data_IF_174930222557
#
_entry.id   IF_174930222557
#
_cell.length_a   1.000
_cell.length_b   1.000
_cell.length_c   1.000
_cell.angle_alpha   90.00
_cell.angle_beta   90.00
_cell.angle_gamma   90.00
#
_symmetry.space_group_name_H-M   'P 1'
#
loop_
_entity.id
_entity.type
_entity.pdbx_description
1 polymer ?
#
# COMPACT_ATOMS: atom_id res chain seq x y z
N UNK A 1 5.54 11.78 -16.76
CA UNK A 1 6.09 13.07 -16.19
C UNK A 1 5.30 13.39 -14.88
N UNK A 2 5.72 13.16 -13.84
CA UNK A 2 4.88 13.27 -11.94
C UNK A 2 4.57 14.99 -12.24
N UNK A 3 3.76 15.37 -12.58
CA UNK A 3 3.74 16.91 -12.33
C UNK A 3 2.89 17.02 -11.38
N UNK A 4 2.00 15.89 -11.40
CA UNK A 4 0.91 16.53 -10.46
C UNK A 4 0.99 16.01 -8.85
N UNK A 5 1.83 14.59 -8.93
CA UNK A 5 2.67 14.35 -7.52
C UNK A 5 3.61 15.84 -7.38
N UNK A 6 4.57 16.81 -8.36
CA UNK A 6 5.13 17.47 -7.54
C UNK A 6 4.78 18.30 -6.66
N UNK A 7 3.07 18.75 -7.42
CA UNK A 7 2.79 19.52 -6.65
C UNK A 7 1.65 19.23 -5.65
N UNK A 8 1.77 18.09 -5.04
CA UNK A 8 1.29 17.62 -3.86
C UNK A 8 2.07 17.32 -2.87
N UNK A 9 3.30 17.54 -3.70
CA UNK A 9 4.71 17.09 -2.07
C UNK A 9 4.73 18.65 -1.95
N UNK A 10 4.90 19.93 -3.55
CA UNK A 10 5.16 21.17 -3.01
C UNK A 10 3.90 21.77 -2.24
N UNK A 11 2.75 21.50 -2.58
CA UNK A 11 1.64 21.93 -1.17
C UNK A 11 1.82 21.35 0.21
N UNK A 12 1.85 20.00 0.46
CA UNK A 12 2.31 19.46 1.50
C UNK A 12 3.44 20.45 2.18
N UNK A 13 4.82 20.58 1.57
CA UNK A 13 6.37 20.81 2.20
C UNK A 13 5.49 22.44 2.48
N UNK A 14 4.35 22.93 2.23
CA UNK A 14 4.35 24.59 2.56
C UNK A 14 3.33 24.78 3.65
N UNK A 15 2.35 23.64 3.86
CA UNK A 15 1.12 23.49 4.78
C UNK A 15 1.34 22.47 5.96
N UNK A 16 2.41 21.46 5.63
CA UNK A 16 2.11 20.46 7.31
C UNK A 16 3.14 20.40 7.55
N UNK A 17 3.39 19.72 9.04
CA UNK A 17 4.02 20.08 9.61
C UNK A 17 5.45 18.99 9.12
N UNK A 18 6.51 19.10 9.09
CA UNK A 18 7.33 18.82 9.28
C UNK A 18 7.83 17.21 10.36
N UNK A 19 8.11 16.04 9.54
CA UNK A 19 8.65 15.23 10.81
C UNK A 19 6.87 14.46 11.32
N UNK A 20 5.61 15.12 10.70
CA UNK A 20 4.54 14.76 10.94
C UNK A 20 3.70 14.04 10.30
N UNK A 21 3.50 12.72 10.61
CA UNK A 21 2.84 12.06 9.41
C UNK A 21 1.55 12.39 9.47
N UNK A 22 0.77 12.54 10.31
CA UNK A 22 -0.57 12.65 10.52
C UNK A 22 -1.02 14.10 9.39
N UNK A 23 0.25 15.07 10.02
CA UNK A 23 0.23 16.06 9.15
C UNK A 23 0.43 16.25 7.48
N UNK A 24 1.33 15.58 7.36
CA UNK A 24 1.34 14.90 5.77
C UNK A 24 -0.12 14.74 5.19
N UNK A 25 -0.12 13.42 5.95
CA UNK A 25 -1.25 12.89 5.25
C UNK A 25 -3.23 13.64 4.73
N UNK A 26 -3.08 14.39 6.34
CA UNK A 26 -4.64 15.35 6.40
C UNK A 26 -4.19 16.69 4.97
N UNK A 27 -2.57 16.82 4.93
CA UNK A 27 -2.55 17.64 3.50
C UNK A 27 -2.61 17.33 2.44
N UNK A 28 -2.16 15.69 2.51
CA UNK A 28 -2.44 15.21 0.52
C UNK A 28 -4.05 15.34 0.18
N UNK A 29 -4.62 14.31 1.60
CA UNK A 29 -6.03 14.73 1.62
C UNK A 29 -7.12 15.73 1.54
N UNK A 30 -6.29 16.82 2.25
CA UNK A 30 -6.94 18.21 1.70
C UNK A 30 -6.86 18.32 -0.06
N UNK A 31 -5.33 18.25 -0.33
CA UNK A 31 -5.06 18.65 -1.49
C UNK A 31 -5.65 17.89 -2.12
N UNK A 32 -6.25 16.50 -2.74
CA UNK A 32 -6.69 15.57 -3.68
C UNK A 32 -8.22 15.90 -3.34
N UNK A 33 -8.83 15.95 -2.37
CA UNK A 33 -10.03 16.29 -1.93
C UNK A 33 -10.22 17.53 -3.16
N UNK A 34 -9.74 18.73 -2.59
CA UNK A 34 -10.20 20.40 -3.09
C UNK A 34 -9.51 20.40 -4.14
N UNK A 35 -8.32 20.20 -4.49
CA UNK A 35 -7.53 21.09 -6.10
C UNK A 35 -7.63 19.81 -7.08
N UNK A 36 -6.86 18.91 -7.06
CA UNK A 36 -6.48 18.00 -7.82
C UNK A 36 -6.50 16.24 -7.60
N UNK A 37 -7.77 15.51 -7.91
CA UNK A 37 -7.93 14.22 -7.32
C UNK A 37 -6.13 13.56 -8.06
N UNK A 38 -6.01 12.76 -6.68
CA UNK A 38 -4.71 11.80 -6.98
C UNK A 38 -5.50 10.57 -6.83
N UNK A 39 -4.84 9.65 -7.66
CA UNK A 39 -5.18 7.69 -6.97
C UNK A 39 -4.61 7.49 -5.61
N UNK A 40 -4.30 7.58 -4.45
CA UNK A 40 -4.46 7.57 -3.21
C UNK A 40 -5.54 6.26 -2.85
N UNK A 41 -5.13 5.55 -1.29
CA UNK A 41 -6.42 5.31 -0.78
C UNK A 41 -7.19 5.76 -0.27
N UNK A 42 -7.06 6.94 0.13
CA UNK A 42 -7.93 8.09 0.48
C UNK A 42 -8.36 7.92 2.00
N UNK A 43 -8.87 9.18 2.93
CA UNK A 43 -9.04 9.18 4.05
C UNK A 43 -9.96 7.88 4.45
N UNK A 44 -11.15 7.21 3.57
CA UNK A 44 -11.94 6.79 4.49
C UNK A 44 -11.30 5.29 4.44
N UNK A 45 -10.94 5.26 2.92
CA UNK A 45 -10.29 3.27 2.89
C UNK A 45 -9.04 3.16 3.90
N UNK A 46 -8.39 4.59 3.83
CA UNK A 46 -7.32 4.68 4.54
C UNK A 46 -7.34 3.86 6.16
N UNK A 47 -8.80 4.69 6.85
CA UNK A 47 -9.24 4.34 7.97
C UNK A 47 -9.18 2.95 7.83
N UNK A 48 -9.90 1.94 7.12
CA UNK A 48 -9.67 0.41 7.11
C UNK A 48 -8.52 -0.20 7.07
N UNK A 49 -7.88 0.39 6.15
CA UNK A 49 -6.33 0.20 6.19
C UNK A 49 -5.54 0.12 7.60
N UNK A 50 -5.63 1.57 8.43
CA UNK A 50 -5.34 1.62 9.74
C UNK A 50 -5.71 0.20 10.39
N UNK A 51 -6.56 0.25 10.83
CA UNK A 51 -7.62 -0.63 11.56
C UNK A 51 -6.76 -1.86 10.84
N UNK A 52 -6.57 -2.59 9.97
CA UNK A 52 -6.10 -3.85 9.49
C UNK A 52 -4.47 -3.82 9.84
N UNK A 53 -3.97 -2.75 9.46
CA UNK A 53 -2.56 -2.60 10.13
C UNK A 53 -2.14 -3.06 11.67
N UNK A 54 -3.22 -1.91 12.21
CA UNK A 54 -3.33 -2.26 14.15
C UNK A 54 -3.78 -3.67 14.29
N UNK A 55 -4.91 -4.56 13.83
CA UNK A 55 -5.40 -6.05 14.26
C UNK A 55 -4.21 -6.87 14.04
N UNK A 56 -3.60 -6.68 12.62
CA UNK A 56 -2.26 -7.98 12.04
C UNK A 56 -1.17 -7.73 13.15
N UNK A 57 -0.58 -6.10 13.33
CA UNK A 57 0.44 -5.92 14.01
C UNK A 57 1.92 -6.42 13.25
N UNK A 58 2.17 -5.94 12.47
CA UNK A 58 3.24 -6.52 11.34
C UNK A 58 4.60 -5.95 11.96
N UNK A 59 5.43 -6.97 11.89
CA UNK A 59 6.87 -6.78 11.95
C UNK A 59 7.31 -6.10 10.97
N UNK A 60 7.65 -7.01 9.18
CA UNK A 60 7.30 -6.67 7.96
C UNK A 60 6.39 -6.34 6.97
N UNK A 61 6.24 -5.44 6.57
CA UNK A 61 4.92 -5.31 5.63
C UNK A 61 5.75 -4.86 4.49
N UNK A 62 5.37 -5.70 3.26
CA UNK A 62 5.45 -5.41 1.85
C UNK A 62 4.25 -4.27 1.29
N UNK A 63 4.49 -3.36 0.53
CA UNK A 63 3.63 -2.63 -0.42
C UNK A 63 3.68 -2.75 -2.05
N UNK A 64 2.31 -3.32 -2.77
CA UNK A 64 2.79 -3.21 -4.15
C UNK A 64 1.91 -1.98 -4.67
N UNK A 65 2.59 -1.23 -5.12
CA UNK A 65 2.32 0.18 -5.62
C UNK A 65 2.34 1.14 -4.62
N UNK A 66 3.41 2.12 -4.95
CA UNK A 66 3.96 3.40 -3.80
C UNK A 66 3.25 4.43 -4.04
N UNK A 67 3.35 5.00 -5.41
CA UNK A 67 2.80 6.14 -6.46
C UNK A 67 3.58 7.62 -5.31
N UNK A 68 2.96 8.03 -4.33
CA UNK A 68 3.14 9.19 -3.85
C UNK A 68 3.62 9.18 -2.23
N UNK A 69 3.37 7.64 -1.83
CA UNK A 69 4.32 7.49 -0.83
C UNK A 69 3.11 7.62 0.12
N UNK A 70 1.64 7.65 -0.06
CA UNK A 70 0.56 8.40 0.86
C UNK A 70 0.27 7.05 1.61
N UNK A 71 -0.24 6.07 1.39
CA UNK A 71 -0.54 4.76 1.92
C UNK A 71 0.80 4.11 2.86
N UNK A 72 2.03 4.12 1.92
CA UNK A 72 3.36 4.20 2.88
C UNK A 72 3.45 4.64 4.19
N UNK A 73 3.23 6.16 4.09
CA UNK A 73 3.15 6.70 5.72
C UNK A 73 2.44 6.65 6.00
N UNK A 74 0.77 6.33 5.68
CA UNK A 74 -0.03 5.95 6.40
C UNK A 74 0.60 4.74 7.24
N UNK A 75 0.66 3.40 6.71
CA UNK A 75 1.19 2.23 7.02
C UNK A 75 2.56 1.99 8.07
N UNK A 76 3.33 3.07 7.99
CA UNK A 76 4.62 2.88 8.67
C UNK A 76 4.14 3.67 9.94
N UNK A 77 4.02 5.02 10.09
CA UNK A 77 3.33 5.39 11.30
C UNK A 77 2.84 4.43 12.29
N UNK A 78 2.19 3.67 12.12
CA UNK A 78 1.59 2.64 12.59
C UNK A 78 2.57 1.83 13.23
N UNK A 79 3.45 1.22 12.80
CA UNK A 79 4.56 0.14 12.97
C UNK A 79 5.25 0.66 13.99
N UNK A 80 5.65 -0.42 15.04
CA UNK A 80 5.99 -0.45 16.11
C UNK A 80 7.77 -0.06 15.70
N UNK A 81 8.39 0.36 16.95
CA UNK A 81 9.82 0.74 16.14
C UNK A 81 10.88 -0.68 16.35
N UNK A 82 11.49 -0.94 14.99
CA UNK A 82 12.01 -1.74 14.68
C UNK A 82 11.36 -2.89 13.54
N UNK A 83 10.47 -2.33 13.32
CA UNK A 83 9.20 -2.84 12.24
C UNK A 83 9.44 -1.91 11.06
N UNK A 84 9.26 -2.59 10.05
CA UNK A 84 9.74 -2.22 8.61
C UNK A 84 8.64 -2.27 7.38
N UNK A 85 8.66 -1.60 6.73
CA UNK A 85 7.95 -1.27 5.26
C UNK A 85 8.64 -1.19 4.16
N UNK A 86 8.59 -2.63 2.71
CA UNK A 86 8.91 -2.53 2.22
C UNK A 86 8.17 -2.39 0.76
N UNK A 87 7.83 -1.03 0.02
CA UNK A 87 6.97 -0.73 -0.87
C UNK A 87 7.88 -0.78 -2.35
N UNK A 88 7.34 -0.99 -3.26
CA UNK A 88 7.15 -1.52 -4.56
C UNK A 88 6.89 -0.28 -5.64
N UNK A 89 8.02 0.20 -6.34
CA UNK A 89 7.09 1.00 -7.35
C UNK A 89 8.33 1.11 -8.55
N UNK A 90 7.59 1.19 -9.77
CA UNK A 90 7.88 0.42 -10.92
C UNK A 90 8.51 2.03 -11.89
N UNK A 91 7.41 3.13 -11.08
CA UNK A 91 8.11 4.46 -12.18
C UNK A 91 8.68 4.87 -11.02
N UNK A 92 10.07 5.38 -11.86
CA UNK A 92 11.22 6.27 -11.04
C UNK A 92 11.08 7.79 -10.49
N UNK A 93 9.62 8.41 -11.42
CA UNK A 93 9.64 9.39 -11.02
C UNK A 93 8.41 9.67 -9.69
N UNK A 94 7.83 8.66 -9.85
CA UNK A 94 7.20 8.10 -8.56
C UNK A 94 7.32 7.74 -6.99
N UNK A 95 8.57 7.36 -7.45
CA UNK A 95 9.41 7.06 -6.45
C UNK A 95 10.38 7.75 -6.27
N UNK A 96 10.80 9.10 -6.91
CA UNK A 96 11.55 10.08 -6.66
C UNK A 96 10.82 11.22 -5.40
N UNK A 97 9.19 11.46 -6.05
CA UNK A 97 8.50 12.04 -5.45
C UNK A 97 7.79 11.06 -3.87
N UNK A 98 8.03 10.01 -3.76
CA UNK A 98 7.24 9.36 -2.42
C UNK A 98 8.49 9.47 -1.70
N UNK A 99 9.83 9.19 -1.91
CA UNK A 99 11.05 9.40 -1.38
C UNK A 99 10.88 10.50 -0.36
N UNK A 100 10.80 11.84 -0.74
CA UNK A 100 10.42 13.03 -0.47
C UNK A 100 9.31 13.19 0.29
N UNK A 101 8.62 12.71 0.17
CA UNK A 101 7.26 12.60 0.92
C UNK A 101 7.16 11.88 2.29
N UNK A 102 8.01 10.79 2.28
CA UNK A 102 8.49 9.67 3.25
C UNK A 102 9.12 10.60 4.21
N UNK A 103 10.52 11.11 3.20
CA UNK A 103 11.40 11.85 4.10
C UNK A 103 10.78 12.95 5.38
N UNK A 104 9.92 13.96 4.55
CA UNK A 104 9.54 15.01 4.84
C UNK A 104 8.21 14.31 5.76
N UNK A 105 7.65 13.65 5.72
CA UNK A 105 6.60 12.90 6.95
C UNK A 105 7.15 11.78 8.46
N UNK A 106 8.98 12.18 8.17
CA UNK A 106 9.62 11.36 9.26
C UNK A 106 9.67 9.89 9.62
N UNK A 107 9.22 9.32 8.53
CA UNK A 107 9.14 7.92 8.34
C UNK A 107 9.94 7.06 7.91
N UNK A 108 11.29 7.67 7.30
CA UNK A 108 12.22 6.72 6.60
C UNK A 108 12.37 6.34 6.61
N UNK A 109 13.05 6.24 8.23
CA UNK A 109 13.96 4.89 8.33
C UNK A 109 13.09 3.59 9.02
N UNK A 110 11.78 3.41 8.68
CA UNK A 110 10.90 2.03 8.96
C UNK A 110 10.75 2.19 7.11
N UNK A 111 10.64 2.81 5.92
CA UNK A 111 10.42 2.72 5.14
C UNK A 111 11.74 2.55 3.87
N UNK A 112 11.56 1.27 2.99
CA UNK A 112 12.68 1.14 1.82
C UNK A 112 11.66 1.06 0.48
N UNK A 113 11.86 1.86 -0.09
CA UNK A 113 11.48 1.80 -1.82
C UNK A 113 12.08 1.17 -2.48
N UNK A 114 11.70 -0.43 -3.07
CA UNK A 114 12.06 -1.01 -3.93
C UNK A 114 11.69 -1.07 -5.56
N UNK A 115 12.68 -0.07 -6.46
CA UNK A 115 12.38 0.21 -7.83
C UNK A 115 12.43 -1.07 -8.46
N UNK A 116 11.72 -1.27 -9.14
CA UNK A 116 11.23 -2.62 -10.31
C UNK A 116 9.70 -3.07 -10.04
N UNK A 117 9.36 -3.85 -11.53
CA UNK A 117 8.32 -4.89 -11.63
C UNK A 117 7.89 -5.17 -10.26
N UNK A 118 6.57 -5.57 -9.89
CA UNK A 118 6.60 -7.00 -8.83
C UNK A 118 6.80 -7.98 -9.13
N UNK A 119 7.04 -8.19 -11.01
CA UNK A 119 7.86 -9.86 -10.81
C UNK A 119 8.76 -9.67 -10.99
N UNK A 120 9.87 -8.71 -10.84
CA UNK A 120 11.37 -8.66 -10.77
C UNK A 120 11.62 -8.87 -8.92
N UNK A 121 10.80 -7.75 -8.49
CA UNK A 121 11.12 -7.71 -6.78
C UNK A 121 10.84 -9.06 -6.55
N UNK A 122 9.38 -9.69 -6.00
CA UNK A 122 8.69 -10.34 -5.89
C UNK A 122 9.72 -11.93 -5.48
N UNK A 123 10.24 -12.10 -6.40
CA UNK A 123 11.18 -13.62 -6.64
C UNK A 123 12.65 -13.26 -6.01
N UNK A 124 12.93 -12.08 -6.05
CA UNK A 124 14.52 -11.42 -5.23
C UNK A 124 14.30 -11.04 -4.07
N UNK A 125 12.72 -10.80 -3.44
CA UNK A 125 12.65 -10.32 -2.18
C UNK A 125 13.06 -10.37 -0.80
N UNK A 126 13.31 -11.86 -0.47
CA UNK A 126 14.09 -12.56 0.52
C UNK A 126 15.38 -12.22 0.83
N UNK A 127 16.22 -12.37 -0.39
CA UNK A 127 17.62 -11.84 -0.45
C UNK A 127 17.56 -10.62 -0.60
N UNK A 128 16.66 -9.44 -0.57
CA UNK A 128 16.92 -8.29 -0.96
C UNK A 128 16.78 -7.78 0.52
N UNK A 129 15.66 -7.96 1.31
CA UNK A 129 15.59 -7.61 2.44
C UNK A 129 15.65 -8.04 3.28
N UNK A 130 16.32 -9.28 3.50
CA UNK A 130 17.01 -10.27 4.90
C UNK A 130 16.38 -10.73 5.79
N UNK A 131 15.07 -11.41 4.89
CA UNK A 131 13.60 -11.94 6.18
C UNK A 131 12.81 -13.15 4.84
N UNK A 132 12.52 -13.91 5.87
CA UNK A 132 11.82 -15.14 5.01
C UNK A 132 10.80 -14.95 4.67
N UNK A 133 9.80 -14.01 5.32
CA UNK A 133 8.33 -13.81 4.84
C UNK A 133 7.93 -12.50 5.21
N UNK A 134 6.89 -12.25 5.13
CA UNK A 134 6.23 -10.76 5.31
C UNK A 134 5.13 -11.01 5.89
N UNK A 135 4.48 -10.31 6.68
CA UNK A 135 3.18 -10.48 7.92
C UNK A 135 2.28 -9.94 7.12
N UNK A 136 2.30 -8.77 6.67
CA UNK A 136 1.41 -7.96 5.55
C UNK A 136 1.73 -7.13 4.59
N UNK A 137 0.74 -7.71 3.44
CA UNK A 137 0.83 -7.41 2.27
C UNK A 137 0.18 -6.39 1.95
N UNK A 138 0.17 -4.68 1.55
CA UNK A 138 -1.00 -4.02 0.89
C UNK A 138 -0.71 -4.22 -0.54
N UNK A 139 -2.32 -4.08 -1.51
CA UNK A 139 -1.86 -4.20 -2.25
C UNK A 139 -2.80 -2.72 -3.36
N UNK A 140 -2.39 -1.89 -3.68
CA UNK A 140 -2.76 -0.73 -4.56
C UNK A 140 -1.79 -0.74 -6.16
N UNK A 141 -1.51 -1.41 -6.63
CA UNK A 141 -0.58 -1.49 -7.97
C UNK A 141 -1.78 -2.06 -9.41
N UNK A 142 -1.26 -2.03 -10.25
CA UNK A 142 -2.16 -2.15 -11.60
C UNK A 142 -3.04 -3.86 -10.84
N UNK A 143 -4.54 -3.79 -11.70
CA UNK A 143 -5.64 -4.44 -10.34
C UNK A 143 -5.17 -5.98 -11.42
N UNK A 144 -5.22 -6.09 -12.75
CA UNK A 144 -4.87 -6.89 -13.48
C UNK A 144 -3.74 -8.14 -12.88
N UNK A 145 -2.71 -7.38 -12.33
CA UNK A 145 -1.81 -8.39 -11.46
C UNK A 145 -2.00 -9.22 -10.01
N UNK A 146 -3.41 -8.67 -9.90
CA UNK A 146 -3.43 -8.87 -8.26
C UNK A 146 -3.36 -10.42 -8.06
N UNK A 147 -3.73 -11.24 -8.67
CA UNK A 147 -3.91 -12.97 -8.75
C UNK A 147 -2.65 -13.28 -9.14
N UNK A 148 -2.23 -12.98 -10.25
CA UNK A 148 -0.23 -13.48 -10.67
C UNK A 148 0.30 -13.30 -9.65
N UNK A 149 0.34 -11.99 -8.77
CA UNK A 149 1.21 -11.49 -7.64
C UNK A 149 1.06 -11.95 -6.32
N UNK A 150 -0.45 -12.40 -6.39
CA UNK A 150 -0.58 -13.11 -4.92
C UNK A 150 -0.63 -15.05 -5.59
N UNK A 151 -0.20 -15.26 -6.26
CA UNK A 151 0.35 -16.86 -6.94
C UNK A 151 2.08 -16.43 -6.36
N UNK A 152 2.38 -15.65 -7.24
CA UNK A 152 4.27 -15.72 -7.31
C UNK A 152 4.11 -15.26 -5.52
N UNK A 153 3.66 -14.51 -4.63
CA UNK A 153 4.11 -13.99 -2.98
C UNK A 153 3.79 -15.85 -2.50
N UNK A 154 2.95 -16.63 -3.20
CA UNK A 154 3.37 -17.87 -2.26
C UNK A 154 3.90 -19.33 -2.90
N UNK A 155 4.35 -18.99 -4.54
CA UNK A 155 5.71 -19.72 -4.74
C UNK A 155 6.78 -19.38 -4.15
N UNK A 156 7.12 -18.30 -4.07
CA UNK A 156 8.08 -18.02 -3.73
C UNK A 156 7.93 -17.63 -1.98
N UNK A 157 7.16 -18.33 -1.68
CA UNK A 157 6.71 -18.70 -0.22
C UNK A 157 7.76 -17.03 0.34
N UNK A 158 7.08 -16.23 0.10
CA UNK A 158 7.17 -14.53 1.06
C UNK A 158 6.08 -14.14 1.55
N UNK A 159 5.20 -15.21 1.54
CA UNK A 159 4.23 -15.46 2.55
C UNK A 159 4.08 -16.57 3.56
N UNK A 160 3.41 -16.79 4.31
CA UNK A 160 3.02 -17.89 5.49
C UNK A 160 1.91 -17.88 5.84
N UNK A 161 1.67 -18.81 6.51
CA UNK A 161 0.00 -19.30 7.16
C UNK A 161 0.31 -17.90 7.93
N UNK A 162 -1.19 -17.06 8.03
CA UNK A 162 -1.55 -16.00 8.76
C UNK A 162 -0.82 -14.48 8.23
N UNK A 163 0.09 -14.82 7.65
CA UNK A 163 0.40 -13.50 6.35
C UNK A 163 -1.10 -12.92 6.19
N UNK A 164 -1.35 -11.61 6.50
CA UNK A 164 -2.66 -10.70 5.62
C UNK A 164 -2.21 -10.34 4.69
N UNK A 165 -3.05 -10.39 3.55
CA UNK A 165 -3.07 -9.41 2.16
C UNK A 165 -4.62 -8.50 2.08
N UNK A 166 -3.93 -7.21 1.97
CA UNK A 166 -5.33 -6.58 2.13
C UNK A 166 -5.40 -5.44 0.41
N UNK A 167 -5.97 -5.76 -0.25
CA UNK A 167 -6.07 -5.19 -1.75
C UNK A 167 -7.37 -4.50 -1.62
N UNK A 168 -6.79 -2.97 -2.21
CA UNK A 168 -7.56 -1.99 -2.47
C UNK A 168 -8.52 -2.00 -4.19
N UNK A 169 -9.07 -1.01 -4.34
CA UNK A 169 -10.03 -1.21 -5.43
C UNK A 169 -10.53 -2.68 -6.11
N UNK A 170 -10.84 -3.11 -5.20
CA UNK A 170 -11.64 -4.67 -5.24
C UNK A 170 -13.02 -4.62 -6.08
N UNK A 171 -13.75 -3.40 -6.37
CA UNK A 171 -15.00 -3.12 -6.90
C UNK A 171 -14.83 -2.28 -8.09
N UNK A 172 -14.10 -0.94 -7.82
CA UNK A 172 -14.03 0.16 -8.63
C UNK A 172 -12.29 0.45 -8.80
N UNK A 173 -11.41 0.41 -10.20
CA UNK A 173 -11.74 -0.32 -11.55
C UNK A 173 -12.42 -1.84 -11.23
N UNK A 174 -11.86 -2.72 -10.34
CA UNK A 174 -12.23 -4.15 -9.45
C UNK A 174 -11.33 -4.87 -10.17
N UNK A 175 -10.68 -6.26 -9.40
CA UNK A 175 -10.15 -6.89 -9.40
C UNK A 175 -10.76 -8.40 -9.51
N UNK A 176 -11.58 -8.98 -10.31
CA UNK A 176 -12.40 -10.09 -10.44
C UNK A 176 -11.94 -11.03 -10.49
N UNK A 177 -10.47 -11.45 -11.12
CA UNK A 177 -9.75 -12.89 -10.49
C UNK A 177 -9.07 -13.07 -9.89
N UNK A 178 -8.49 -11.53 -8.65
CA UNK A 178 -8.13 -11.65 -7.49
C UNK A 178 -9.00 -12.41 -6.34
N UNK A 179 -10.76 -11.91 -6.56
CA UNK A 179 -11.41 -12.16 -5.81
C UNK A 179 -11.58 -13.24 -5.85
N UNK A 180 -12.07 -14.06 -7.28
CA UNK A 180 -12.23 -15.14 -7.26
C UNK A 180 -11.34 -16.41 -6.99
N UNK A 181 -9.97 -16.23 -7.23
CA UNK A 181 -8.79 -16.86 -6.70
C UNK A 181 -9.05 -17.00 -4.89
N UNK A 182 -8.80 -15.50 -4.76
CA UNK A 182 -8.77 -15.76 -3.05
C UNK A 182 -9.42 -16.37 -2.39
N UNK A 183 -11.08 -16.32 -2.95
CA UNK A 183 -12.28 -16.76 -2.70
C UNK A 183 -12.28 -18.11 -2.47
N UNK A 184 -11.97 -18.95 -3.89
CA UNK A 184 -12.43 -20.22 -4.29
C UNK A 184 -11.72 -21.26 -4.01
N UNK A 185 -9.99 -20.92 -4.15
CA UNK A 185 -8.83 -21.36 -4.16
C UNK A 185 -8.87 -21.98 -2.63
N UNK A 186 -9.58 -22.16 -1.64
CA UNK A 186 -9.78 -22.83 -0.04
C UNK A 186 -8.24 -22.06 0.93
N UNK A 187 -7.57 -21.53 0.17
CA UNK A 187 -6.37 -21.23 0.94
C UNK A 187 -6.58 -19.55 1.70
N UNK A 188 -7.51 -18.63 1.44
CA UNK A 188 -7.43 -17.80 2.02
C UNK A 188 -9.09 -17.70 3.30
N UNK A 189 -9.19 -17.09 4.51
CA UNK A 189 -9.88 -16.53 5.08
C UNK A 189 -10.31 -14.83 4.24
N UNK A 190 -11.70 -14.89 3.79
CA UNK A 190 -11.99 -13.64 2.97
C UNK A 190 -12.38 -12.89 3.75
N UNK A 191 -12.44 -11.37 3.79
CA UNK A 191 -13.47 -10.15 4.51
C UNK A 191 -13.84 -9.37 3.79
N UNK A 192 -14.91 -8.42 2.84
CA UNK A 192 -15.03 -7.59 2.12
C UNK A 192 -15.33 -6.48 3.08
N UNK A 193 -14.45 -5.34 2.58
CA UNK A 193 -14.68 -4.22 3.61
C UNK A 193 -15.52 -3.23 2.55
N UNK A 194 -16.54 -3.30 2.41
CA UNK A 194 -17.53 -1.75 1.73
C UNK A 194 -17.10 -0.29 1.98
N UNK A 195 -16.48 0.47 0.62
CA UNK A 195 -16.33 1.76 1.35
C UNK A 195 -16.69 2.76 -0.67
N UNK A 196 -15.90 3.87 -0.56
CA UNK A 196 -15.85 4.26 -2.05
C UNK A 196 -14.54 4.85 -2.33
N UNK A 197 -14.41 4.88 -3.89
CA UNK A 197 -13.24 5.39 -4.52
C UNK A 197 -13.19 6.59 -3.71
N UNK A 198 -11.56 7.11 -3.59
CA UNK A 198 -11.17 8.24 -2.94
C UNK A 198 -11.93 9.19 -3.32
N UNK A 199 -12.01 10.20 -2.28
CA UNK A 199 -12.62 11.25 -2.51
C UNK A 199 -13.79 11.96 -3.62
N UNK A 200 -14.48 10.55 -3.58
CA UNK A 200 -15.67 9.80 -4.78
C UNK A 200 -16.69 9.70 -4.30
N UNK A 201 -18.09 10.01 -4.39
CA UNK A 201 -19.24 8.81 -4.34
C UNK A 201 -19.70 8.11 -5.23
N UNK A 202 -18.57 7.00 -5.46
CA UNK A 202 -18.74 6.01 -6.12
C UNK A 202 -18.19 4.50 -5.27
N UNK A 203 -19.12 3.81 -5.35
CA UNK A 203 -18.71 2.41 -4.68
C UNK A 203 -17.39 1.70 -5.01
N UNK A 204 -16.89 1.62 -4.37
CA UNK A 204 -15.82 0.20 -3.91
C UNK A 204 -15.46 -0.25 -2.86
N UNK A 205 -14.38 -1.36 -2.66
CA UNK A 205 -14.27 -1.97 -1.78
C UNK A 205 -12.27 -2.33 -1.77
N UNK A 206 -12.24 -2.95 -0.17
CA UNK A 206 -11.09 -3.69 0.16
C UNK A 206 -11.31 -4.67 0.16
N UNK A 207 -10.52 -5.79 -0.27
CA UNK A 207 -10.52 -7.31 0.21
C UNK A 207 -9.57 -7.84 1.21
N UNK A 208 -9.57 -8.16 2.43
CA UNK A 208 -8.67 -8.63 3.00
C UNK A 208 -8.59 -9.98 2.89
N UNK A 209 -7.65 -10.85 2.58
CA UNK A 209 -7.30 -12.36 2.79
C UNK A 209 -6.53 -12.92 3.55
N UNK A 210 -6.52 -13.29 4.68
CA UNK A 210 -5.90 -14.34 5.45
C UNK A 210 -5.43 -15.51 4.93
N UNK A 211 -4.13 -15.63 4.62
CA UNK A 211 -3.43 -16.98 3.85
C UNK A 211 -3.81 -18.39 4.88
N UNK A 212 -4.18 -19.16 4.82
CA UNK A 212 -3.65 -20.10 5.29
C UNK A 212 -2.94 -21.69 5.39
N UNK A 213 -2.30 -21.16 4.49
CA UNK A 213 -1.40 -22.49 3.45
C UNK A 213 -1.61 -23.18 2.69
#
# INVERSE_FOLDING_TARGET
MAQKEKRILEFVKQNAAEGDAQSVLDHIDQYCSQKEWAMNVGDEKGLILDNVVIETNPTTTLELGTYCGYSAIRISRLLKPGCRLFTVEMNPEYAAVAKEMIKFAGVQDKVEILQGSTEEIIPSLKAKIGVDHVDFVFMDHFKEHYASDTKLLEECGVIKTGSVILADNVVCPGAPDFLEYVRTCGRYDCTNYPSHVEYRDKEDALEKAVFKG
#
